data_IF_470351461106
#
_entry.id   IF_470351461106
#
_cell.length_a   1.000
_cell.length_b   1.000
_cell.length_c   1.000
_cell.angle_alpha   90.00
_cell.angle_beta   90.00
_cell.angle_gamma   90.00
#
_symmetry.space_group_name_H-M   'P 1'
#
loop_
_entity.id
_entity.type
_entity.pdbx_description
1 polymer ?
#
# COMPACT_ATOMS: atom_id res chain seq x y z
N UNK A 1 6.27 12.35 14.22
CA UNK A 1 6.95 11.01 13.72
C UNK A 1 8.20 11.10 14.35
N UNK A 2 9.14 10.04 15.66
CA UNK A 2 10.32 10.24 15.82
C UNK A 2 11.39 11.00 14.57
N UNK A 3 12.75 10.90 14.88
CA UNK A 3 13.55 11.36 13.93
C UNK A 3 13.50 10.08 12.80
N UNK A 4 13.31 10.33 11.51
CA UNK A 4 13.45 8.85 10.74
C UNK A 4 14.71 8.95 10.15
N UNK A 5 15.46 7.50 10.14
CA UNK A 5 16.49 6.97 9.91
C UNK A 5 16.85 7.13 8.53
N UNK A 6 18.10 7.52 7.90
CA UNK A 6 17.97 7.81 6.58
C UNK A 6 18.33 6.80 5.60
N UNK A 7 18.24 5.30 6.19
CA UNK A 7 17.82 4.65 4.53
C UNK A 7 16.45 4.27 4.76
N UNK A 8 15.69 4.77 6.13
CA UNK A 8 13.98 4.99 5.50
C UNK A 8 13.69 6.04 5.07
N UNK A 9 14.38 7.52 4.64
CA UNK A 9 14.34 7.89 3.85
C UNK A 9 14.42 7.94 2.73
N UNK A 10 16.02 6.64 2.06
CA UNK A 10 16.08 6.43 1.12
C UNK A 10 14.79 5.64 0.80
N UNK A 11 14.76 4.60 1.31
CA UNK A 11 13.25 3.43 1.06
C UNK A 11 11.61 4.80 1.16
N UNK A 12 10.98 5.37 1.40
CA UNK A 12 9.93 6.25 1.36
C UNK A 12 10.64 6.75 -0.27
N UNK A 13 11.90 7.35 -0.41
CA UNK A 13 11.63 7.92 -2.12
C UNK A 13 11.65 7.06 -3.23
N UNK A 14 12.09 5.88 -2.57
CA UNK A 14 11.69 4.88 -3.37
C UNK A 14 10.25 4.57 -3.93
N UNK A 15 9.20 4.66 -2.61
CA UNK A 15 8.27 4.13 -2.35
C UNK A 15 7.15 5.68 -3.84
N UNK A 16 7.92 6.39 -3.51
CA UNK A 16 7.43 7.81 -4.27
C UNK A 16 7.87 7.62 -5.88
N UNK A 17 8.42 6.92 -6.15
CA UNK A 17 8.88 6.23 -7.38
C UNK A 17 8.11 5.35 -7.75
N UNK A 18 7.39 4.29 -7.42
CA UNK A 18 6.45 3.77 -8.02
C UNK A 18 5.49 3.68 -8.92
N UNK A 19 5.08 3.70 -10.03
CA UNK A 19 4.49 3.24 -11.39
C UNK A 19 3.04 3.07 -11.75
N UNK A 20 3.66 1.63 -10.86
CA UNK A 20 2.80 0.11 -11.27
C UNK A 20 2.08 0.03 -10.36
N UNK A 21 0.27 -0.41 -10.21
CA UNK A 21 -0.39 -0.99 -9.06
C UNK A 21 -0.02 -2.18 -8.70
N UNK A 22 0.28 -2.89 -9.99
CA UNK A 22 0.41 -4.63 -9.74
C UNK A 22 1.36 -5.13 -8.69
N UNK A 23 1.16 -6.07 -7.58
CA UNK A 23 2.16 -6.18 -6.64
C UNK A 23 3.21 -7.03 -7.62
N UNK A 24 3.25 -7.65 -8.47
CA UNK A 24 4.59 -8.78 -9.00
C UNK A 24 5.39 -7.55 -9.59
N UNK A 25 4.90 -6.13 -10.07
CA UNK A 25 5.90 -5.30 -11.21
C UNK A 25 6.05 -4.23 -9.97
N UNK A 26 5.64 -4.20 -8.65
CA UNK A 26 5.93 -3.12 -7.95
C UNK A 26 6.92 -3.46 -7.26
N UNK A 27 7.05 -4.83 -6.61
CA UNK A 27 8.16 -5.38 -5.79
C UNK A 27 9.59 -5.70 -6.31
N UNK A 28 9.19 -5.84 -8.22
CA UNK A 28 10.45 -5.33 -9.04
C UNK A 28 11.52 -4.27 -9.19
N UNK A 29 10.55 -3.24 -8.83
CA UNK A 29 11.02 -1.75 -8.47
C UNK A 29 11.86 -1.03 -7.19
N UNK A 30 11.21 -2.14 -6.40
CA UNK A 30 12.25 -1.88 -4.78
C UNK A 30 13.56 -2.08 -4.59
N UNK A 31 14.71 -1.69 -4.00
CA UNK A 31 15.56 -2.06 -3.79
C UNK A 31 15.31 -2.83 -2.92
N UNK A 32 16.04 -4.18 -2.01
CA UNK A 32 16.02 -5.10 -0.96
C UNK A 32 16.61 -4.38 -0.04
N UNK A 33 16.04 -3.76 1.12
CA UNK A 33 16.12 -2.87 2.32
C UNK A 33 17.16 -4.43 3.72
N UNK A 34 18.36 -4.49 3.00
CA UNK A 34 19.22 -5.07 4.34
C UNK A 34 19.64 -5.10 5.16
N UNK A 35 19.08 -4.16 5.90
CA UNK A 35 19.49 -3.28 7.54
C UNK A 35 18.50 -3.94 8.54
N UNK A 36 19.16 -4.36 9.85
CA UNK A 36 18.15 -4.56 10.68
C UNK A 36 18.14 -3.15 11.62
N UNK A 37 16.95 -2.75 11.82
CA UNK A 37 16.73 -1.54 12.47
C UNK A 37 16.21 -2.08 13.76
N UNK A 38 16.01 -0.80 14.77
CA UNK A 38 15.06 -1.32 16.20
C UNK A 38 13.86 -1.69 16.23
N UNK A 39 13.45 -2.25 16.92
CA UNK A 39 11.97 -2.77 16.81
C UNK A 39 11.22 -1.86 16.83
N UNK A 40 10.86 -1.13 17.26
CA UNK A 40 9.78 0.33 16.45
C UNK A 40 9.81 0.27 14.94
N UNK A 41 11.54 0.83 14.49
CA UNK A 41 11.55 1.28 12.90
C UNK A 41 11.12 -0.44 12.22
N UNK A 42 11.34 -1.90 13.00
CA UNK A 42 11.23 -2.76 11.95
C UNK A 42 9.62 -2.94 11.87
N UNK A 43 8.84 -2.44 13.06
CA UNK A 43 7.48 -2.72 13.06
C UNK A 43 6.80 -2.03 12.16
N UNK A 44 7.38 -0.81 12.11
CA UNK A 44 6.88 0.47 11.14
C UNK A 44 7.14 -0.52 9.31
N UNK A 45 8.11 -0.89 9.04
CA UNK A 45 8.76 -1.52 7.69
C UNK A 45 7.79 -2.66 7.53
N UNK A 46 7.58 -3.55 8.91
CA UNK A 46 6.42 -4.60 8.58
C UNK A 46 4.78 -4.02 7.97
N UNK A 47 4.44 -3.02 8.15
CA UNK A 47 3.20 -2.28 7.81
C UNK A 47 3.41 -2.09 6.43
N UNK A 48 4.84 -1.36 6.06
CA UNK A 48 4.29 -0.83 4.39
C UNK A 48 4.79 -2.21 3.77
N UNK A 49 5.85 -3.18 3.73
CA UNK A 49 5.81 -4.59 3.40
C UNK A 49 4.54 -5.07 2.85
N UNK A 50 3.71 -5.28 4.39
CA UNK A 50 2.18 -6.06 4.33
C UNK A 50 0.78 -5.20 3.50
N UNK A 51 1.22 -3.97 3.20
CA UNK A 51 0.39 -3.23 2.31
C UNK A 51 0.51 -3.64 1.30
N UNK A 52 2.16 -3.56 0.68
CA UNK A 52 2.53 -3.45 -0.72
C UNK A 52 2.15 -4.56 -1.19
N UNK A 53 1.82 -5.89 -0.42
CA UNK A 53 1.65 -7.65 -1.18
C UNK A 53 -0.25 -7.61 -1.64
N UNK A 54 -0.52 -6.14 -0.96
CA UNK A 54 -2.11 -6.70 -1.06
C UNK A 54 -2.50 -6.76 -2.78
N UNK A 55 -3.05 -7.88 -3.76
CA UNK A 55 -3.45 -7.77 -4.83
C UNK A 55 -4.68 -7.27 -4.86
N UNK A 56 -4.96 -6.31 -6.13
CA UNK A 56 -6.28 -5.53 -6.56
C UNK A 56 -7.05 -6.35 -7.87
N UNK A 57 -8.02 -7.35 -7.36
CA UNK A 57 -8.80 -8.33 -7.97
C UNK A 57 -10.13 -7.90 -8.16
N UNK A 58 -10.90 -7.58 -8.97
CA UNK A 58 -12.36 -6.58 -9.08
C UNK A 58 -12.69 -5.98 -8.11
N UNK A 59 -12.04 -4.98 -7.73
CA UNK A 59 -12.35 -3.94 -7.31
C UNK A 59 -12.16 -4.28 -5.43
N UNK A 60 -11.50 -5.17 -5.26
CA UNK A 60 -11.35 -5.94 -3.78
C UNK A 60 -9.63 -6.04 -3.60
N UNK A 61 -9.35 -5.49 -2.51
CA UNK A 61 -7.86 -5.93 -2.00
C UNK A 61 -8.25 -7.29 -1.62
N UNK A 62 -7.17 -8.21 -2.13
CA UNK A 62 -7.73 -9.85 -1.69
C UNK A 62 -5.90 -10.22 -1.23
N UNK A 63 -5.69 -11.15 -0.15
CA UNK A 63 -4.62 -11.66 -0.09
C UNK A 63 -4.07 -12.40 -1.31
N UNK A 64 -2.65 -12.27 -0.70
CA UNK A 64 -1.18 -12.55 -2.15
C UNK A 64 -1.05 -13.93 -2.25
N UNK A 65 -1.28 -14.60 -0.85
CA UNK A 65 -1.07 -16.22 -0.61
C UNK A 65 -2.30 -16.62 0.67
N UNK A 66 -2.36 -18.10 0.04
CA UNK A 66 -3.11 -18.67 0.87
C UNK A 66 -2.47 -19.66 1.07
N UNK A 67 -2.74 -20.33 2.81
CA UNK A 67 -2.31 -21.52 3.42
C UNK A 67 -3.47 -22.19 3.99
N UNK A 68 -3.01 -23.13 4.68
CA UNK A 68 -4.09 -23.60 5.60
C UNK A 68 -3.37 -23.70 6.82
N UNK A 69 -4.57 -23.70 8.00
CA UNK A 69 -4.20 -23.79 9.51
C UNK A 69 -3.93 -25.03 9.93
N UNK A 70 -3.56 -25.24 11.16
CA UNK A 70 -3.59 -27.10 11.52
C UNK A 70 -5.05 -27.56 11.86
N UNK A 71 -6.05 -26.72 11.68
CA UNK A 71 -7.52 -27.17 11.59
C UNK A 71 -7.72 -27.20 10.24
N UNK A 72 -7.08 -27.42 8.99
CA UNK A 72 -7.40 -27.43 7.76
C UNK A 72 -8.23 -26.06 7.09
N UNK A 73 -8.52 -24.90 8.03
CA UNK A 73 -9.09 -23.62 7.41
C UNK A 73 -8.04 -22.93 6.34
N UNK A 74 -8.25 -22.60 5.76
CA UNK A 74 -7.61 -21.10 4.70
C UNK A 74 -7.34 -20.21 5.36
N UNK A 75 -6.37 -19.53 5.42
CA UNK A 75 -5.78 -18.44 5.68
C UNK A 75 -5.19 -17.78 5.06
N UNK A 76 -5.81 -16.44 4.62
CA UNK A 76 -4.86 -16.25 3.57
C UNK A 76 -4.03 -14.48 3.75
N UNK A 77 -3.10 -14.37 3.33
CA UNK A 77 -2.01 -13.11 3.57
C UNK A 77 -1.63 -12.28 2.97
N UNK A 78 -1.33 -11.24 2.59
CA UNK A 78 -1.95 -10.31 4.05
C UNK A 78 -3.83 -9.88 4.31
N UNK A 79 -4.12 -9.94 5.73
CA UNK A 79 -5.47 -9.48 6.00
C UNK A 79 -5.18 -8.14 6.43
N UNK A 80 -6.28 -7.30 6.13
CA UNK A 80 -6.33 -6.28 7.14
C UNK A 80 -6.48 -6.20 8.52
N UNK A 81 -6.63 -7.51 9.24
CA UNK A 81 -6.31 -8.11 10.41
C UNK A 81 -5.09 -8.18 11.15
N UNK A 82 -4.09 -8.19 10.24
CA UNK A 82 -2.98 -8.30 10.82
C UNK A 82 -2.09 -7.04 11.33
N UNK A 83 -2.99 -5.99 11.02
CA UNK A 83 -1.82 -4.66 11.61
C UNK A 83 -2.29 -4.57 13.19
N UNK A 84 -1.00 -3.90 13.62
CA UNK A 84 -1.14 -3.70 15.23
C UNK A 84 -1.91 -2.02 15.25
N UNK A 85 -2.31 -1.80 16.29
CA UNK A 85 -2.91 -0.33 16.45
C UNK A 85 -1.99 1.16 15.78
N UNK A 86 -0.30 0.66 16.77
CA UNK A 86 0.83 1.08 16.00
C UNK A 86 0.44 1.02 14.62
N UNK A 87 0.82 0.36 14.07
CA UNK A 87 0.84 0.19 12.38
C UNK A 87 -0.32 0.79 11.40
N UNK A 88 -1.40 1.04 12.03
CA UNK A 88 -2.48 1.39 12.14
C UNK A 88 -2.81 2.95 12.03
N UNK A 89 -1.69 3.41 12.74
CA UNK A 89 -1.60 4.69 13.36
C UNK A 89 -0.97 5.58 11.82
N UNK A 90 0.31 4.83 12.31
CA UNK A 90 1.71 4.83 10.88
C UNK A 90 0.69 4.84 9.71
N UNK A 91 0.65 3.75 9.63
CA UNK A 91 -0.52 3.87 7.91
C UNK A 91 -1.30 5.14 7.95
N UNK A 92 -2.04 5.63 9.26
CA UNK A 92 -3.15 6.73 8.62
C UNK A 92 -2.37 8.37 8.89
N UNK A 93 -0.99 8.54 8.73
CA UNK A 93 0.01 9.25 8.85
C UNK A 93 0.60 9.31 7.75
N UNK A 94 0.76 8.18 7.34
CA UNK A 94 1.35 8.04 5.88
C UNK A 94 0.63 7.67 4.55
N UNK A 95 -0.60 7.82 4.83
CA UNK A 95 -1.82 8.49 3.93
C UNK A 95 -1.66 9.42 3.39
N UNK A 96 -1.31 10.52 4.36
CA UNK A 96 -1.70 11.98 4.63
C UNK A 96 -0.19 12.64 4.34
N UNK A 97 0.88 11.39 3.81
CA UNK A 97 2.51 12.37 3.76
C UNK A 97 2.72 11.88 2.50
N UNK A 98 2.40 10.63 1.84
CA UNK A 98 2.52 10.22 0.22
C UNK A 98 1.62 11.43 -0.69
N UNK A 99 2.65 11.56 -1.84
CA UNK A 99 2.27 12.11 -3.27
C UNK A 99 2.15 10.93 -4.24
N UNK A 100 2.04 9.95 -3.99
CA UNK A 100 2.32 8.70 -4.73
C UNK A 100 0.80 8.58 -5.06
N UNK A 101 0.08 8.45 -6.35
CA UNK A 101 -1.25 8.05 -6.44
C UNK A 101 -1.77 6.62 -6.36
N UNK A 102 -0.52 5.84 -6.44
CA UNK A 102 -0.78 3.94 -6.37
C UNK A 102 -0.52 3.91 -4.39
N UNK A 103 0.58 4.92 -3.67
CA UNK A 103 0.32 4.73 -2.08
C UNK A 103 -0.45 5.35 -1.86
N UNK A 104 -1.14 6.53 -2.56
CA UNK A 104 -2.22 6.81 -1.80
C UNK A 104 -3.52 6.18 -1.76
N UNK A 105 -3.42 5.36 -3.36
CA UNK A 105 -4.99 4.44 -3.41
C UNK A 105 -4.68 3.20 -2.21
N UNK A 106 -3.69 2.51 -2.28
CA UNK A 106 -3.57 1.17 -1.47
C UNK A 106 -3.86 1.81 0.14
N UNK A 107 -2.80 2.25 0.78
CA UNK A 107 -3.22 2.92 1.66
C UNK A 107 -4.42 3.41 2.56
N UNK A 108 -5.17 4.29 1.48
CA UNK A 108 -6.48 4.76 2.25
C UNK A 108 -7.66 3.41 2.11
N UNK A 109 -7.32 2.23 1.00
CA UNK A 109 -7.91 1.65 0.82
C UNK A 109 -8.10 0.38 1.94
N UNK A 110 -6.47 0.02 2.41
CA UNK A 110 -6.36 -0.55 3.39
C UNK A 110 -7.40 0.22 4.76
N UNK A 111 -7.00 1.44 4.95
CA UNK A 111 -7.59 1.77 6.21
C UNK A 111 -8.91 1.42 5.86
N UNK A 112 -9.54 1.87 4.56
CA UNK A 112 -11.36 1.95 4.82
C UNK A 112 -11.69 0.17 4.93
N UNK A 113 -10.91 -0.72 4.61
CA UNK A 113 -10.88 -2.15 4.74
C UNK A 113 -10.88 -2.31 6.43
N UNK A 114 -10.26 -1.32 7.56
CA UNK A 114 -10.21 -2.08 8.72
C UNK A 114 -11.27 -0.75 9.35
N UNK A 115 -11.31 0.58 8.90
CA UNK A 115 -12.17 1.46 9.99
C UNK A 115 -14.00 1.56 9.21
N UNK A 116 -13.66 0.93 7.93
CA UNK A 116 -15.12 1.58 7.25
C UNK A 116 -15.16 2.97 6.90
N UNK A 117 -14.57 3.99 7.41
CA UNK A 117 -14.54 5.50 7.37
C UNK A 117 -14.41 5.66 6.04
N UNK A 118 -15.48 6.70 5.65
CA UNK A 118 -15.86 7.35 4.31
C UNK A 118 -14.72 7.73 3.29
N UNK A 119 -13.93 8.66 4.67
CA UNK A 119 -12.91 9.43 4.19
C UNK A 119 -11.92 8.46 3.17
N UNK A 120 -11.62 7.96 3.91
CA UNK A 120 -10.54 6.62 3.14
C UNK A 120 -10.97 6.23 1.78
N UNK A 121 -12.61 5.40 2.02
CA UNK A 121 -12.66 5.37 0.70
C UNK A 121 -12.94 6.28 -0.35
N UNK A 122 -13.38 7.14 -0.25
CA UNK A 122 -13.27 8.63 -1.02
C UNK A 122 -11.64 8.79 -1.83
N UNK A 123 -11.02 9.34 -0.62
CA UNK A 123 -9.22 9.29 -1.40
C UNK A 123 -9.26 7.78 -2.20
N UNK A 124 -9.03 6.69 -1.81
CA UNK A 124 -9.08 5.26 -2.56
C UNK A 124 -9.34 5.54 -4.27
N UNK A 125 -10.82 5.60 -4.04
CA UNK A 125 -11.30 6.16 -5.63
C UNK A 125 -10.53 7.24 -6.37
N UNK A 126 -10.43 8.14 -5.55
CA UNK A 126 -10.37 9.61 -5.86
C UNK A 126 -8.26 9.06 -6.64
N UNK A 127 -7.93 8.40 -5.59
CA UNK A 127 -6.53 7.79 -6.04
C UNK A 127 -6.52 7.39 -7.44
N UNK A 128 -7.48 6.14 -7.58
CA UNK A 128 -7.24 5.58 -8.79
C UNK A 128 -8.06 5.95 -9.95
N UNK A 129 -9.01 6.78 -9.82
CA UNK A 129 -8.96 7.28 -10.81
C UNK A 129 -7.82 8.58 -11.52
N UNK A 130 -7.44 8.87 -10.59
CA UNK A 130 -5.80 9.76 -11.30
C UNK A 130 -4.97 8.71 -11.95
N UNK A 131 -4.83 7.68 -11.03
CA UNK A 131 -3.84 6.14 -12.12
C UNK A 131 -4.69 5.50 -13.33
N UNK A 132 -5.88 5.70 -13.63
CA UNK A 132 -6.21 5.16 -14.92
C UNK A 132 -6.29 6.81 -15.88
N UNK A 133 -6.20 7.81 -15.34
CA UNK A 133 -6.15 9.22 -16.16
C UNK A 133 -4.59 8.88 -16.46
N UNK A 134 -3.74 8.65 -15.88
CA UNK A 134 -2.12 8.77 -16.12
C UNK A 134 -2.17 7.27 -17.17
N UNK A 135 -2.74 6.36 -17.29
CA UNK A 135 -2.32 5.01 -17.58
C UNK A 135 -3.27 5.29 -19.14
N UNK A 136 -4.20 6.16 -19.44
CA UNK A 136 -5.20 6.36 -20.53
C UNK A 136 -4.01 7.46 -21.48
N UNK A 137 -3.74 6.88 -22.55
CA UNK A 137 -2.87 7.98 -23.72
C UNK A 137 -4.07 8.94 -23.66
N UNK A 138 -3.94 10.30 -23.74
CA UNK A 138 -4.69 11.34 -24.32
C UNK A 138 -5.64 10.90 -26.06
N UNK A 139 -6.53 10.19 -25.92
CA UNK A 139 -7.42 9.65 -26.66
C UNK A 139 -8.46 10.00 -26.05
N UNK A 140 -9.07 11.35 -26.47
CA UNK A 140 -9.61 11.57 -27.57
C UNK A 140 -9.68 12.95 -27.57
N UNK A 141 -8.75 13.66 -28.56
CA UNK A 141 -9.22 15.03 -29.13
C UNK A 141 -10.30 14.46 -30.31
N UNK A 142 -11.66 14.37 -30.26
CA UNK A 142 -12.51 14.61 -31.67
C UNK A 142 -12.38 15.80 -31.76
N UNK A 143 -11.50 15.67 -33.23
CA UNK A 143 -11.50 17.04 -34.04
C UNK A 143 -13.03 16.86 -34.71
N UNK A 144 -13.86 18.04 -34.08
CA UNK A 144 -15.02 18.45 -34.98
C UNK A 144 -14.55 18.78 -36.24
#
# INVERSE_FOLDING_TARGET
>A
MKNIPDQFQEYYSQLESITIFDRWELMKQLKPMNEMFDFEWNNLLNAEHISLRFALRKGQLISDFYSVDENGKEIGFPTPDLYSEEQITYLKERAQLVKNPVLIARYNHILFCIDKNQKYCTNAINAYKKLLNMLSPKQYSIKE
#
